data_IF_311399422393
#
_entry.id   IF_311399422393
#
_cell.length_a   1.000
_cell.length_b   1.000
_cell.length_c   1.000
_cell.angle_alpha   90.00
_cell.angle_beta   90.00
_cell.angle_gamma   90.00
#
_symmetry.space_group_name_H-M   'P 1'
#
loop_
_entity.id
_entity.type
_entity.pdbx_description
1 polymer ?
#
# COMPACT_ATOMS: atom_id res chain seq x y z
N UNK A 1 -34.30 31.77 -59.56
CA UNK A 1 -35.02 32.08 -58.48
C UNK A 1 -35.66 31.44 -57.51
N UNK A 2 -35.70 31.36 -56.41
CA UNK A 2 -36.21 30.69 -54.83
C UNK A 2 -36.87 29.54 -55.33
N UNK A 3 -36.16 28.59 -54.64
CA UNK A 3 -37.04 28.15 -52.98
C UNK A 3 -37.96 27.07 -53.05
N UNK A 4 -38.16 26.02 -52.90
CA UNK A 4 -38.29 25.50 -51.51
C UNK A 4 -38.09 24.10 -51.34
N UNK A 5 -38.02 23.51 -49.84
CA UNK A 5 -38.20 22.21 -49.00
C UNK A 5 -38.33 21.16 -49.35
N UNK A 6 -38.04 20.05 -48.73
CA UNK A 6 -38.22 18.83 -47.59
C UNK A 6 -38.29 18.11 -48.59
N UNK A 7 -37.60 16.95 -47.46
CA UNK A 7 -37.82 15.41 -46.92
C UNK A 7 -38.10 14.44 -47.50
N UNK A 8 -37.40 12.98 -48.07
CA UNK A 8 -37.77 11.74 -46.53
C UNK A 8 -37.17 11.07 -47.11
N UNK A 9 -36.35 10.16 -46.43
CA UNK A 9 -36.14 8.60 -45.92
C UNK A 9 -35.34 7.63 -47.01
N UNK A 10 -34.39 7.43 -46.01
CA UNK A 10 -33.95 5.95 -45.85
C UNK A 10 -33.31 5.49 -46.57
N UNK A 11 -32.24 4.85 -46.89
CA UNK A 11 -32.13 3.10 -46.93
C UNK A 11 -30.37 2.96 -46.55
N UNK A 12 -29.95 1.83 -45.49
CA UNK A 12 -28.82 1.28 -45.85
C UNK A 12 -28.28 0.91 -47.12
N UNK A 13 -27.23 0.97 -46.98
CA UNK A 13 -26.89 -0.46 -48.65
C UNK A 13 -26.12 -1.66 -47.32
N UNK A 14 -26.31 -2.44 -47.35
CA UNK A 14 -25.60 -3.61 -47.00
C UNK A 14 -24.32 -4.36 -47.39
N UNK A 15 -23.35 -5.09 -46.37
CA UNK A 15 -22.34 -5.63 -47.26
C UNK A 15 -22.37 -6.43 -48.21
N UNK A 16 -21.46 -6.47 -49.57
CA UNK A 16 -21.44 -7.49 -50.41
C UNK A 16 -20.29 -7.80 -50.35
N UNK A 17 -20.43 -9.32 -50.35
CA UNK A 17 -18.81 -10.49 -50.30
C UNK A 17 -18.39 -10.53 -51.67
N UNK A 18 -17.04 -9.93 -51.75
CA UNK A 18 -16.02 -10.89 -52.95
C UNK A 18 -14.97 -10.17 -53.36
N UNK A 19 -14.10 -10.03 -52.60
CA UNK A 19 -12.23 -10.27 -53.66
C UNK A 19 -11.27 -10.56 -52.82
N UNK A 20 -11.11 -11.97 -52.86
CA UNK A 20 -9.81 -12.77 -52.23
C UNK A 20 -8.90 -12.45 -53.59
N UNK A 21 -7.72 -11.88 -53.37
CA UNK A 21 -7.04 -11.67 -54.77
C UNK A 21 -5.79 -12.22 -53.77
N UNK A 22 -4.88 -13.01 -54.37
CA UNK A 22 -3.74 -14.11 -53.66
C UNK A 22 -2.46 -12.81 -53.58
N UNK A 23 -1.91 -13.02 -52.47
CA UNK A 23 -0.19 -12.67 -52.40
C UNK A 23 0.08 -13.06 -51.50
N UNK A 24 0.55 -14.40 -51.32
CA UNK A 24 1.58 -14.91 -49.93
C UNK A 24 2.57 -14.19 -50.33
N UNK A 25 2.92 -13.25 -49.40
CA UNK A 25 4.55 -12.67 -48.87
C UNK A 25 4.57 -13.24 -47.15
N UNK A 26 5.77 -14.22 -46.91
CA UNK A 26 5.77 -14.78 -45.61
C UNK A 26 6.25 -13.61 -44.67
N UNK A 27 5.26 -13.57 -43.77
CA UNK A 27 5.99 -12.34 -42.32
C UNK A 27 5.14 -13.38 -41.27
N UNK A 28 6.15 -14.00 -40.58
CA UNK A 28 5.69 -14.41 -38.79
C UNK A 28 5.08 -14.05 -38.62
N UNK A 29 3.67 -14.87 -37.80
CA UNK A 29 2.96 -13.82 -37.20
C UNK A 29 3.75 -13.32 -35.51
N UNK A 30 3.64 -12.18 -35.78
CA UNK A 30 3.88 -11.78 -34.10
C UNK A 30 2.29 -11.84 -33.63
N UNK A 31 2.26 -12.75 -32.82
CA UNK A 31 1.44 -13.03 -31.72
C UNK A 31 1.20 -11.23 -31.04
N UNK A 32 0.88 -10.33 -31.49
CA UNK A 32 0.04 -9.23 -30.85
C UNK A 32 -1.01 -10.34 -30.07
N UNK A 33 -0.44 -10.90 -28.64
CA UNK A 33 -1.70 -10.51 -27.62
C UNK A 33 -2.51 -9.20 -27.71
N UNK A 34 -3.34 -8.80 -28.25
CA UNK A 34 -4.62 -8.04 -27.89
C UNK A 34 -5.14 -8.63 -26.67
N UNK A 35 -4.37 -8.32 -25.17
CA UNK A 35 -5.00 -8.11 -24.43
C UNK A 35 -6.64 -7.67 -24.89
N UNK A 36 -7.19 -8.80 -24.54
CA UNK A 36 -9.02 -7.84 -24.04
C UNK A 36 -9.09 -7.67 -22.79
N UNK A 37 -8.57 -6.36 -22.77
CA UNK A 37 -9.11 -5.50 -21.65
C UNK A 37 -10.26 -5.47 -21.63
N UNK A 38 -11.17 -6.57 -20.74
CA UNK A 38 -12.64 -6.05 -20.64
C UNK A 38 -12.73 -4.93 -20.40
N UNK A 39 -13.46 -3.31 -21.75
CA UNK A 39 -13.46 -2.26 -20.89
C UNK A 39 -14.79 -2.80 -20.36
N UNK A 40 -14.63 -2.34 -19.54
CA UNK A 40 -15.44 -2.03 -17.84
C UNK A 40 -16.21 -0.68 -18.69
N UNK A 41 -16.97 -0.72 -19.01
CA UNK A 41 -17.74 0.52 -18.81
C UNK A 41 -18.13 0.72 -17.30
N UNK A 42 -17.76 1.86 -17.10
CA UNK A 42 -18.08 2.66 -16.30
C UNK A 42 -19.43 2.87 -15.35
N UNK A 43 -19.87 1.33 -15.34
CA UNK A 43 -21.22 1.54 -14.32
C UNK A 43 -20.72 2.41 -13.16
N UNK A 44 -21.71 3.14 -13.29
CA UNK A 44 -22.01 4.36 -11.88
C UNK A 44 -22.86 3.26 -11.05
N UNK A 45 -23.39 1.84 -11.20
CA UNK A 45 -23.78 1.03 -10.48
C UNK A 45 -23.33 0.60 -9.22
N UNK A 46 -23.51 0.72 -8.55
CA UNK A 46 -22.99 0.12 -7.25
C UNK A 46 -22.47 -1.32 -7.38
N UNK A 47 -21.36 -1.97 -7.82
CA UNK A 47 -20.70 -3.59 -7.77
C UNK A 47 -20.49 -3.71 -6.48
N UNK A 48 -20.93 -5.09 -5.87
CA UNK A 48 -20.90 -5.99 -4.73
C UNK A 48 -18.64 -5.96 -5.47
N UNK A 49 -18.32 -5.84 -3.90
CA UNK A 49 -16.72 -5.98 -4.03
C UNK A 49 -16.43 -6.11 -3.28
N UNK A 50 -15.07 -6.08 -2.50
CA UNK A 50 -13.93 -5.82 -1.31
C UNK A 50 -12.87 -4.50 -2.25
N UNK A 51 -12.66 -4.05 -0.68
CA UNK A 51 -11.44 -3.47 -0.87
C UNK A 51 -9.92 -3.95 -0.42
N UNK A 52 -8.91 -3.22 -0.61
CA UNK A 52 -7.29 -3.45 0.21
C UNK A 52 -6.58 -2.78 -0.37
N UNK A 53 -5.99 -2.39 0.21
CA UNK A 53 -4.58 -1.43 -0.10
C UNK A 53 -3.25 -1.92 0.44
N UNK A 54 -2.24 -1.75 0.23
CA UNK A 54 -0.98 -1.63 0.84
C UNK A 54 -0.44 -0.02 0.57
N UNK A 55 0.03 0.52 1.83
CA UNK A 55 0.83 1.60 2.40
C UNK A 55 1.90 1.22 3.60
N UNK A 56 2.93 2.58 2.93
CA UNK A 56 4.35 2.44 4.02
C UNK A 56 4.20 4.08 4.42
N UNK A 57 4.77 4.20 5.32
CA UNK A 57 5.39 5.22 5.94
C UNK A 57 6.60 5.42 6.52
N UNK A 58 7.76 6.78 6.04
CA UNK A 58 8.80 7.15 6.19
C UNK A 58 8.76 8.52 7.26
N UNK A 59 9.39 7.98 8.28
CA UNK A 59 9.36 9.35 9.20
C UNK A 59 11.18 9.97 9.25
N UNK A 60 11.68 11.01 9.46
CA UNK A 60 12.50 11.91 10.31
C UNK A 60 11.97 12.65 11.46
N UNK A 61 12.11 12.60 12.68
CA UNK A 61 11.34 13.36 13.64
C UNK A 61 12.60 14.34 14.66
N UNK A 62 13.84 14.62 14.04
CA UNK A 62 15.23 15.22 14.68
C UNK A 62 15.95 14.20 15.48
N UNK A 63 15.31 13.42 16.28
CA UNK A 63 16.00 12.25 17.35
C UNK A 63 16.54 11.05 16.26
N UNK A 64 15.54 10.66 15.69
CA UNK A 64 15.56 9.45 14.51
C UNK A 64 15.03 9.38 12.69
N UNK A 65 15.80 8.82 12.39
CA UNK A 65 15.06 8.63 10.75
C UNK A 65 14.58 7.35 11.09
N UNK A 66 13.64 7.08 10.29
CA UNK A 66 13.42 5.77 10.15
C UNK A 66 11.29 5.23 10.11
N UNK A 67 11.26 4.82 11.04
CA UNK A 67 9.97 4.05 11.19
C UNK A 67 9.13 3.62 12.95
N UNK A 68 8.39 4.36 13.23
CA UNK A 68 7.72 4.09 14.57
C UNK A 68 5.73 3.44 14.22
N UNK A 69 5.41 2.83 14.99
CA UNK A 69 3.93 2.16 15.15
C UNK A 69 3.17 3.38 16.10
N UNK A 70 3.89 4.17 16.80
CA UNK A 70 3.21 4.81 17.82
C UNK A 70 3.67 6.26 17.62
N UNK A 71 3.75 7.21 16.89
CA UNK A 71 3.70 8.27 16.35
C UNK A 71 2.55 9.22 16.58
N UNK A 72 2.46 10.16 17.73
CA UNK A 72 0.81 10.29 18.39
C UNK A 72 1.04 12.25 17.31
N UNK A 73 1.79 12.47 16.79
CA UNK A 73 1.78 13.49 15.30
C UNK A 73 1.18 13.39 14.27
N UNK A 74 -0.09 13.37 14.05
CA UNK A 74 -1.16 12.92 13.42
C UNK A 74 -0.92 13.04 12.11
N UNK A 75 -1.30 13.07 11.36
CA UNK A 75 -1.99 13.65 9.96
C UNK A 75 -3.18 14.04 10.10
N UNK A 76 -3.49 15.46 8.88
CA UNK A 76 -4.95 15.19 9.19
C UNK A 76 -5.48 14.88 8.31
N UNK A 77 -6.28 13.61 7.75
CA UNK A 77 -6.80 12.94 6.68
C UNK A 77 -8.73 12.96 6.92
N UNK A 78 -8.96 12.29 6.30
CA UNK A 78 -10.12 12.02 6.27
C UNK A 78 -10.94 11.21 7.38
N UNK A 79 -11.89 11.79 7.58
CA UNK A 79 -12.66 11.56 9.26
C UNK A 79 -13.60 10.20 8.86
N UNK A 80 -14.32 9.80 7.95
CA UNK A 80 -15.23 8.90 7.35
C UNK A 80 -14.76 8.45 6.12
N UNK A 81 -15.32 6.99 5.92
CA UNK A 81 -14.97 6.34 4.88
C UNK A 81 -15.52 6.61 3.71
N UNK A 82 -16.52 7.58 3.65
CA UNK A 82 -17.04 8.76 2.71
C UNK A 82 -16.50 9.62 2.12
N UNK A 83 -15.88 10.38 3.23
CA UNK A 83 -14.97 11.35 2.73
C UNK A 83 -13.80 11.12 1.86
N UNK A 84 -12.86 9.96 2.56
CA UNK A 84 -11.77 9.01 2.29
C UNK A 84 -12.02 8.61 0.74
N UNK A 85 -13.12 7.80 0.47
CA UNK A 85 -13.64 7.89 -1.13
C UNK A 85 -14.61 8.78 -1.88
N UNK A 86 -14.67 9.69 -1.74
CA UNK A 86 -15.18 10.86 -1.88
C UNK A 86 -13.31 11.51 -2.75
N UNK A 87 -12.33 11.13 -2.23
CA UNK A 87 -11.16 11.84 -2.36
C UNK A 87 -10.46 10.87 -3.35
N UNK A 88 -11.23 9.54 -3.77
CA UNK A 88 -11.26 8.73 -5.12
C UNK A 88 -10.48 7.79 -4.34
N UNK A 89 -10.42 7.19 -2.98
CA UNK A 89 -9.94 6.43 -2.71
C UNK A 89 -8.50 6.43 -2.04
N UNK A 90 -8.12 7.17 -2.01
CA UNK A 90 -6.57 7.74 -2.22
C UNK A 90 -6.35 8.77 -1.08
N UNK A 91 -5.23 8.55 0.38
CA UNK A 91 -4.94 9.92 0.83
C UNK A 91 -3.45 9.53 1.14
N UNK A 92 -2.44 10.37 0.86
CA UNK A 92 -1.03 10.24 0.79
C UNK A 92 -0.97 11.21 1.93
N UNK A 93 -0.70 10.76 2.91
CA UNK A 93 -0.43 11.61 4.58
C UNK A 93 1.02 12.40 3.94
N UNK A 94 1.16 13.58 3.91
CA UNK A 94 2.27 14.42 4.28
C UNK A 94 2.44 14.74 5.22
N UNK A 95 3.88 15.28 5.27
CA UNK A 95 4.14 16.14 7.18
C UNK A 95 5.34 16.79 7.13
N UNK A 96 5.49 18.12 7.10
CA UNK A 96 6.99 18.89 6.66
C UNK A 96 7.69 18.44 5.87
N UNK A 97 7.57 18.43 4.85
CA UNK A 97 8.32 17.49 3.40
C UNK A 97 7.72 18.74 2.36
N UNK A 98 8.46 18.60 1.19
CA UNK A 98 8.55 19.04 0.03
C UNK A 98 8.22 17.99 -1.14
N UNK A 99 7.45 18.43 -1.88
CA UNK A 99 6.70 17.21 -2.97
C UNK A 99 7.54 16.15 -3.35
N UNK A 100 9.17 16.01 -3.03
CA UNK A 100 10.15 15.46 -3.62
C UNK A 100 10.53 14.41 -2.47
N UNK A 101 9.93 15.25 -1.21
CA UNK A 101 9.94 13.93 0.59
C UNK A 101 11.13 14.80 1.04
N UNK A 102 11.73 15.72 0.79
CA UNK A 102 12.98 16.69 1.35
C UNK A 102 12.30 17.14 3.04
N UNK A 103 12.79 16.89 4.17
CA UNK A 103 12.26 17.47 5.30
C UNK A 103 12.52 19.01 5.45
N UNK A 104 11.38 19.72 5.32
CA UNK A 104 11.38 21.38 5.60
C UNK A 104 11.57 21.36 7.02
N UNK A 105 11.10 20.75 8.15
CA UNK A 105 11.76 21.55 9.23
C UNK A 105 11.00 20.17 10.57
N UNK A 106 11.08 20.54 11.56
CA UNK A 106 10.63 19.53 12.65
C UNK A 106 10.95 17.93 12.50
N UNK A 107 9.48 17.24 13.05
CA UNK A 107 9.39 16.37 12.66
C UNK A 107 8.18 16.29 11.16
N UNK A 108 9.18 15.69 10.28
CA UNK A 108 8.74 15.55 8.72
C UNK A 108 8.09 13.77 8.87
N UNK A 109 7.32 13.32 7.73
CA UNK A 109 6.93 12.29 7.39
C UNK A 109 6.09 12.14 6.20
N UNK A 110 6.49 11.27 5.25
CA UNK A 110 6.09 10.74 4.10
C UNK A 110 5.35 9.49 3.84
N UNK A 111 4.32 9.84 3.22
CA UNK A 111 3.57 8.57 2.53
C UNK A 111 3.21 8.14 1.59
N UNK A 112 2.39 6.74 1.17
CA UNK A 112 2.99 6.55 -0.15
C UNK A 112 1.51 5.06 -0.24
N UNK A 113 1.03 4.46 -1.19
CA UNK A 113 -0.10 3.83 -1.32
C UNK A 113 -1.23 3.83 -1.12
N UNK A 114 -1.70 3.09 -0.44
CA UNK A 114 -3.60 3.03 -0.12
C UNK A 114 -3.59 2.73 1.01
N UNK A 115 -3.89 3.65 2.25
CA UNK A 115 -3.89 3.92 3.59
C UNK A 115 -5.37 2.91 3.64
N UNK A 116 -5.26 2.30 4.59
CA UNK A 116 -6.81 1.83 5.55
C UNK A 116 -7.55 3.08 5.74
N UNK A 117 -8.94 2.78 4.78
CA UNK A 117 -9.92 4.20 5.63
C UNK A 117 -9.77 4.57 6.96
N UNK A 118 -9.91 6.34 6.96
CA UNK A 118 -10.21 6.33 8.27
C UNK A 118 -9.10 6.79 9.15
N UNK A 119 -8.25 5.72 9.16
CA UNK A 119 -7.01 5.79 10.13
C UNK A 119 -6.11 4.59 10.18
N UNK A 120 -4.62 4.39 10.01
CA UNK A 120 -3.98 3.37 9.88
C UNK A 120 -3.63 2.38 11.07
N UNK A 121 -3.98 3.05 12.47
CA UNK A 121 -3.58 2.69 13.69
C UNK A 121 -5.49 2.08 14.37
N UNK A 122 -4.68 1.27 15.30
CA UNK A 122 -5.99 0.82 16.21
C UNK A 122 -6.40 1.59 17.26
N UNK A 123 -5.24 2.65 17.44
CA UNK A 123 -5.49 3.71 18.65
C UNK A 123 -5.86 4.85 18.31
N UNK A 124 -5.76 5.38 16.90
CA UNK A 124 -5.74 6.44 16.53
C UNK A 124 -7.09 7.01 16.15
N UNK A 125 -7.54 8.07 16.60
CA UNK A 125 -8.66 8.74 16.34
C UNK A 125 -9.13 9.30 14.66
N UNK A 126 -10.19 9.21 14.55
CA UNK A 126 -11.00 9.48 12.58
C UNK A 126 -9.72 10.19 12.47
N UNK A 127 -9.35 10.33 10.93
CA UNK A 127 -8.49 11.10 10.42
C UNK A 127 -7.18 11.12 10.81
N UNK A 128 -7.02 10.47 11.98
CA UNK A 128 -5.24 10.04 12.37
C UNK A 128 -4.70 9.33 11.64
N UNK A 129 -4.06 9.46 10.91
CA UNK A 129 -2.80 8.57 10.48
C UNK A 129 -1.33 8.40 11.19
N UNK A 130 -1.43 7.27 11.59
CA UNK A 130 0.20 7.26 12.60
C UNK A 130 0.10 6.55 12.11
N UNK A 131 2.18 6.31 12.03
CA UNK A 131 3.35 5.69 11.03
C UNK A 131 3.10 4.30 10.78
N UNK A 132 2.54 3.20 10.32
CA UNK A 132 3.08 2.50 10.27
C UNK A 132 3.05 2.10 8.31
N UNK A 133 3.78 0.88 8.27
CA UNK A 133 3.62 0.30 7.09
C UNK A 133 2.85 -1.12 7.02
N UNK A 134 1.54 -1.26 6.32
CA UNK A 134 0.47 -2.19 6.71
C UNK A 134 0.01 -3.06 5.34
N UNK A 135 -0.78 -3.82 5.14
CA UNK A 135 -1.67 -3.89 4.33
C UNK A 135 -3.00 -3.85 4.90
N UNK A 136 -4.43 -3.57 4.66
CA UNK A 136 -5.64 -3.74 4.72
C UNK A 136 -6.35 -4.21 3.85
N UNK A 137 -7.60 -4.71 4.17
CA UNK A 137 -8.27 -5.10 3.80
C UNK A 137 -10.22 -5.10 4.56
N UNK A 138 -11.13 -5.29 3.68
CA UNK A 138 -12.61 -4.35 4.09
C UNK A 138 -13.08 -6.10 4.05
N UNK A 139 -14.46 -5.74 4.55
CA UNK A 139 -15.47 -7.09 4.40
C UNK A 139 -16.45 -6.55 3.32
N UNK A 140 -16.91 -7.56 2.37
CA UNK A 140 -17.74 -7.25 1.46
C UNK A 140 -19.12 -5.94 1.50
N UNK A 141 -18.87 -5.17 0.42
CA UNK A 141 -19.92 -4.11 -0.08
C UNK A 141 -20.70 -4.24 -1.07
N UNK A 142 -21.96 -3.51 -1.50
CA UNK A 142 -22.24 -3.34 -1.97
C UNK A 142 -22.01 -2.77 -2.89
N UNK A 143 -21.28 -1.48 -3.13
CA UNK A 143 -20.63 -0.01 -3.19
C UNK A 143 -19.27 0.03 -3.06
N UNK A 144 -18.78 -0.32 -3.84
CA UNK A 144 -17.48 -0.34 -4.25
C UNK A 144 -16.89 1.20 -3.84
N UNK A 145 -15.89 1.57 -3.70
CA UNK A 145 -15.56 2.87 -3.49
C UNK A 145 -16.06 4.09 -3.07
N UNK A 146 -17.13 4.15 -2.84
CA UNK A 146 -18.44 4.98 -1.89
C UNK A 146 -18.03 4.97 -0.12
N UNK A 147 -17.50 3.84 0.02
CA UNK A 147 -17.63 3.72 1.87
C UNK A 147 -18.92 4.19 2.06
N UNK A 148 -19.81 3.18 1.53
CA UNK A 148 -20.85 2.80 2.13
C UNK A 148 -21.53 1.49 1.55
N UNK A 149 -22.40 0.74 2.32
CA UNK A 149 -22.81 -0.49 1.45
C UNK A 149 -22.25 -1.82 2.01
N UNK A 150 -21.23 -1.44 3.13
CA UNK A 150 -20.87 -2.68 3.76
C UNK A 150 -22.09 -3.59 4.37
N UNK A 151 -21.53 -4.96 4.16
CA UNK A 151 -23.04 -6.19 4.08
C UNK A 151 -23.03 -6.58 5.41
N UNK A 152 -24.21 -6.36 6.04
CA UNK A 152 -23.81 -7.00 7.59
C UNK A 152 -23.94 -8.76 8.06
N UNK A 153 -23.33 -8.53 8.46
CA UNK A 153 -22.49 -9.78 9.35
C UNK A 153 -21.80 -10.96 8.26
N UNK A 154 -21.50 -10.24 7.14
CA UNK A 154 -20.44 -10.66 5.84
C UNK A 154 -19.00 -10.87 6.81
N UNK A 155 -18.23 -11.60 6.42
CA UNK A 155 -16.89 -12.01 6.75
C UNK A 155 -15.99 -11.57 5.79
N UNK A 156 -14.67 -11.56 5.84
CA UNK A 156 -12.99 -11.42 5.01
C UNK A 156 -12.21 -12.29 6.22
N UNK A 157 -11.63 -13.16 5.20
CA UNK A 157 -10.79 -14.12 5.79
C UNK A 157 -10.07 -13.92 5.23
N UNK A 158 -8.39 -13.34 5.64
CA UNK A 158 -6.98 -13.26 5.62
C UNK A 158 -6.53 -14.75 5.50
N UNK A 159 -6.09 -15.40 5.13
CA UNK A 159 -5.52 -16.94 5.06
C UNK A 159 -4.23 -16.94 5.73
N UNK A 160 -3.74 -17.74 6.40
CA UNK A 160 -2.62 -17.79 6.85
C UNK A 160 -1.66 -18.20 5.85
N UNK A 161 -0.46 -17.86 6.02
CA UNK A 161 0.93 -17.87 5.24
C UNK A 161 0.49 -16.78 4.12
N UNK A 162 -0.56 -15.77 4.32
CA UNK A 162 -0.27 -14.69 3.73
C UNK A 162 1.40 -13.66 4.06
N UNK A 163 1.64 -13.26 2.84
CA UNK A 163 3.47 -12.82 2.85
C UNK A 163 3.57 -11.71 2.44
N UNK A 164 4.38 -10.58 2.94
CA UNK A 164 4.27 -9.49 3.03
C UNK A 164 6.11 -9.02 3.08
N UNK A 165 7.07 -8.30 2.15
CA UNK A 165 7.97 -7.63 2.38
C UNK A 165 8.35 -6.33 2.23
N UNK A 166 9.22 -6.06 3.12
CA UNK A 166 9.84 -4.73 2.85
C UNK A 166 11.16 -4.13 2.86
N UNK A 167 11.43 -3.85 1.67
CA UNK A 167 13.36 -3.27 1.72
C UNK A 167 13.20 -1.92 2.29
N UNK A 168 14.09 -1.81 2.73
CA UNK A 168 14.79 -1.24 4.02
C UNK A 168 16.53 -0.68 3.62
N UNK A 169 16.01 0.63 2.86
CA UNK A 169 17.39 0.91 2.19
C UNK A 169 17.87 2.91 3.27
N UNK A 170 18.53 3.21 3.26
CA UNK A 170 19.24 4.12 4.15
C UNK A 170 20.02 4.14 3.35
N UNK A 171 20.39 5.42 2.74
CA UNK A 171 21.47 6.32 2.58
C UNK A 171 22.18 7.16 3.26
N UNK A 172 23.36 7.49 3.58
CA UNK A 172 23.87 7.93 4.43
C UNK A 172 25.37 8.96 3.85
N UNK A 173 25.90 9.90 3.63
CA UNK A 173 26.92 10.96 3.10
C UNK A 173 28.12 9.88 3.67
N UNK A 174 29.36 9.72 3.33
CA UNK A 174 30.46 9.19 4.10
C UNK A 174 31.41 10.06 4.61
N UNK A 175 31.30 11.31 5.26
CA UNK A 175 32.13 12.18 5.31
C UNK A 175 32.45 11.97 6.85
N UNK A 176 31.73 11.64 7.88
CA UNK A 176 32.20 11.34 9.49
C UNK A 176 30.99 10.03 10.01
N UNK A 177 31.55 8.95 10.51
CA UNK A 177 31.06 8.17 11.26
C UNK A 177 29.84 7.20 11.00
N UNK A 178 30.02 7.64 9.35
CA UNK A 178 28.69 6.55 8.32
C UNK A 178 28.64 5.18 8.93
N UNK A 179 29.78 4.53 9.12
CA UNK A 179 29.95 3.10 9.42
C UNK A 179 29.26 2.86 10.90
N UNK A 180 29.76 3.93 11.98
CA UNK A 180 28.76 3.85 12.89
C UNK A 180 27.61 3.93 12.80
N UNK A 181 27.11 4.93 12.32
CA UNK A 181 25.12 4.95 12.10
C UNK A 181 24.92 3.83 11.22
N UNK A 182 25.19 3.19 9.93
CA UNK A 182 25.03 1.94 9.24
C UNK A 182 24.79 0.53 10.44
N UNK A 183 25.98 0.71 11.14
CA UNK A 183 26.21 -0.71 12.17
C UNK A 183 24.96 -0.20 13.44
N UNK A 184 24.31 0.56 13.80
CA UNK A 184 24.08 1.09 14.90
C UNK A 184 22.62 1.05 14.24
N UNK A 185 21.54 0.79 13.20
CA UNK A 185 20.37 0.86 13.06
C UNK A 185 20.08 -0.47 13.58
N UNK A 186 19.15 0.02 14.26
CA UNK A 186 17.88 -0.56 14.91
C UNK A 186 16.42 -0.93 14.70
N UNK A 187 16.14 -2.05 14.98
CA UNK A 187 14.83 -3.42 14.95
C UNK A 187 14.25 -3.39 16.11
N UNK A 188 12.90 -3.25 16.25
CA UNK A 188 12.03 -3.61 17.19
C UNK A 188 12.77 -2.86 18.63
N UNK A 189 12.89 -1.79 18.71
CA UNK A 189 13.13 -0.91 20.06
C UNK A 189 14.86 -0.90 19.89
N UNK A 190 15.34 0.75 20.25
CA UNK A 190 16.67 1.00 20.03
C UNK A 190 18.04 0.17 20.29
N UNK A 191 17.39 -0.98 20.87
CA UNK A 191 18.22 -1.81 21.87
C UNK A 191 18.84 -3.07 20.81
N UNK A 192 18.10 -3.62 20.15
CA UNK A 192 18.38 -4.43 18.82
C UNK A 192 19.24 -4.02 17.82
N UNK A 193 20.32 -3.80 17.21
CA UNK A 193 21.43 -3.31 16.25
C UNK A 193 20.88 -4.81 15.45
N UNK A 194 20.56 -3.98 14.31
CA UNK A 194 20.60 -5.09 12.60
C UNK A 194 21.12 -5.22 12.22
N UNK A 195 22.62 -6.02 12.60
CA UNK A 195 23.78 -6.20 12.04
C UNK A 195 23.99 -7.87 11.31
N UNK A 196 23.12 -8.56 11.86
CA UNK A 196 22.82 -9.87 11.27
C UNK A 196 20.98 -10.10 11.12
N UNK A 197 21.00 -11.37 10.61
CA UNK A 197 19.50 -11.88 10.47
C UNK A 197 18.76 -11.98 11.89
N UNK A 198 17.73 -11.27 11.97
CA UNK A 198 17.07 -11.36 13.38
C UNK A 198 15.44 -12.35 12.95
N UNK A 199 14.78 -12.31 13.89
CA UNK A 199 13.24 -12.92 13.87
C UNK A 199 12.71 -12.31 14.43
N UNK A 200 11.04 -12.18 14.98
CA UNK A 200 10.12 -12.36 16.32
C UNK A 200 8.87 -12.53 15.57
N UNK A 201 7.67 -12.58 16.57
CA UNK A 201 6.34 -12.71 16.39
C UNK A 201 5.75 -11.24 16.38
N UNK A 202 4.49 -11.55 16.03
CA UNK A 202 3.77 -10.23 16.53
C UNK A 202 2.15 -10.80 16.89
N UNK A 203 1.53 -10.80 18.18
CA UNK A 203 0.38 -11.29 18.09
C UNK A 203 -1.19 -10.32 17.52
N UNK A 204 -2.33 -11.12 17.55
CA UNK A 204 -3.21 -10.49 17.47
C UNK A 204 -3.32 -9.00 18.39
N UNK A 205 -3.43 -7.83 17.72
CA UNK A 205 -4.21 -6.46 18.32
C UNK A 205 -5.65 -6.31 17.72
N UNK A 206 -6.10 -6.21 19.13
CA UNK A 206 -7.45 -5.77 18.73
C UNK A 206 -7.59 -3.58 18.35
N UNK A 207 -8.09 -3.59 17.48
CA UNK A 207 -8.09 -1.95 17.27
C UNK A 207 -9.35 -1.39 17.98
N UNK A 208 -9.06 0.15 18.68
CA UNK A 208 -9.88 0.81 19.20
C UNK A 208 -11.02 1.60 18.50
N UNK A 209 -10.51 2.03 17.30
CA UNK A 209 -10.79 2.66 16.37
C UNK A 209 -12.05 2.53 15.87
N UNK A 210 -12.61 3.42 15.33
CA UNK A 210 -14.09 2.87 15.13
C UNK A 210 -14.46 1.72 13.76
N UNK A 211 -13.89 2.13 12.56
CA UNK A 211 -14.01 1.13 11.67
C UNK A 211 -12.97 -0.32 11.84
N UNK A 212 -12.11 -0.15 12.18
CA UNK A 212 -10.72 -1.22 12.33
C UNK A 212 -11.18 -2.20 13.33
N UNK A 213 -11.50 -3.41 12.40
CA UNK A 213 -11.69 -4.59 13.55
C UNK A 213 -10.31 -5.25 14.57
N UNK A 214 -9.42 -5.20 13.35
CA UNK A 214 -7.77 -5.68 14.23
C UNK A 214 -6.75 -4.11 13.55
N UNK A 215 -6.21 -4.55 14.89
CA UNK A 215 -4.72 -3.05 13.73
C UNK A 215 -3.72 -4.19 13.66
N UNK A 216 -3.42 -5.37 14.43
CA UNK A 216 -2.98 -6.36 13.60
C UNK A 216 -2.97 -7.94 13.68
N UNK A 217 -2.80 -8.75 13.03
CA UNK A 217 -2.62 -10.22 12.58
C UNK A 217 -1.60 -10.99 13.14
N UNK A 218 -2.17 -11.35 14.13
CA UNK A 218 -0.63 -12.65 14.34
C UNK A 218 0.18 -13.34 13.10
N UNK A 219 1.39 -13.23 13.48
CA UNK A 219 2.41 -13.64 12.68
C UNK A 219 3.55 -13.67 13.08
N UNK A 220 4.81 -14.08 11.98
CA UNK A 220 5.91 -14.24 12.27
C UNK A 220 6.84 -13.02 11.36
N UNK A 221 7.68 -12.51 11.96
CA UNK A 221 8.77 -11.78 11.58
C UNK A 221 10.38 -12.08 11.16
N UNK A 222 11.05 -11.87 9.71
CA UNK A 222 12.36 -12.14 9.71
C UNK A 222 12.65 -10.79 9.03
N UNK A 223 13.81 -10.41 9.41
CA UNK A 223 14.86 -9.63 9.14
C UNK A 223 16.21 -9.86 8.10
N UNK A 224 16.55 -10.05 6.61
CA UNK A 224 17.81 -10.38 6.40
C UNK A 224 18.62 -10.33 7.04
N UNK A 225 20.07 -10.67 7.22
CA UNK A 225 21.40 -9.80 7.30
C UNK A 225 21.96 -8.79 6.19
N UNK A 226 21.91 -7.51 7.13
CA UNK A 226 21.83 -6.61 5.89
C UNK A 226 23.40 -6.08 5.35
N UNK A 227 23.03 -5.43 4.07
CA UNK A 227 24.67 -4.72 3.66
C UNK A 227 24.86 -3.65 3.73
N UNK A 228 25.93 -3.14 3.52
CA UNK A 228 26.36 -2.07 4.04
C UNK A 228 27.55 -1.93 2.74
N UNK A 229 27.65 -1.02 2.06
CA UNK A 229 27.97 -0.97 0.68
C UNK A 229 28.62 0.95 0.68
N UNK A 230 29.96 0.63 0.98
CA UNK A 230 30.68 2.31 0.32
C UNK A 230 30.30 2.51 -1.10
N UNK A 231 29.66 3.53 -1.69
CA UNK A 231 28.97 3.82 -3.21
C UNK A 231 30.27 4.48 -3.96
N UNK A 232 31.54 4.81 -3.32
CA UNK A 232 32.66 5.27 -4.09
C UNK A 232 32.35 6.54 -4.33
N UNK A 233 31.12 6.98 -4.14
CA UNK A 233 31.03 8.73 -4.23
C UNK A 233 30.73 9.60 -3.60
N UNK A 234 31.16 9.41 -2.17
CA UNK A 234 31.07 10.07 -1.26
C UNK A 234 29.38 9.69 -0.53
N UNK A 235 28.88 8.95 -0.66
CA UNK A 235 27.90 7.78 -0.04
C UNK A 235 28.09 6.61 0.26
N UNK A 236 27.20 6.30 1.89
CA UNK A 236 27.12 4.67 1.56
C UNK A 236 25.55 4.59 2.05
N UNK A 237 25.15 2.81 1.16
CA UNK A 237 23.97 2.44 1.38
C UNK A 237 23.99 1.31 2.54
N UNK A 238 22.98 1.15 3.10
CA UNK A 238 22.41 0.30 4.27
C UNK A 238 21.71 -0.27 3.64
N UNK A 239 21.36 -1.75 2.92
CA UNK A 239 20.33 -2.73 2.40
C UNK A 239 19.55 -3.86 3.54
N UNK A 240 18.66 -3.99 3.34
CA UNK A 240 17.90 -5.37 4.79
C UNK A 240 16.54 -5.32 4.19
N UNK A 241 15.79 -6.43 4.18
CA UNK A 241 15.08 -7.05 3.96
C UNK A 241 14.12 -7.08 5.07
N UNK A 242 13.08 -6.87 5.46
CA UNK A 242 12.04 -7.49 6.39
C UNK A 242 10.74 -8.37 5.69
N UNK A 243 10.61 -9.69 6.68
CA UNK A 243 9.53 -10.15 5.58
C UNK A 243 8.74 -10.83 6.75
N UNK A 244 7.44 -10.28 6.76
CA UNK A 244 6.07 -10.83 7.26
C UNK A 244 5.26 -12.06 6.97
N UNK A 245 4.90 -13.16 7.54
CA UNK A 245 4.23 -13.65 7.44
C UNK A 245 3.03 -14.24 8.53
N UNK A 246 1.55 -14.31 8.07
CA UNK A 246 0.27 -14.14 8.87
C UNK A 246 0.60 -15.64 8.89
N UNK A 247 0.71 -16.32 10.86
CA UNK A 247 0.56 -17.35 11.37
C UNK A 247 -0.66 -18.69 11.46
N UNK A 248 -1.75 -17.35 10.89
CA UNK A 248 -2.94 -18.15 11.48
C UNK A 248 -4.00 -17.42 10.49
N UNK A 249 -5.38 -18.13 10.28
CA UNK A 249 -6.20 -17.52 9.25
C UNK A 249 -6.70 -15.87 10.47
N UNK A 250 -7.38 -14.95 10.01
CA UNK A 250 -7.98 -14.06 10.70
C UNK A 250 -8.86 -13.39 9.81
N UNK A 251 -10.36 -13.86 10.98
CA UNK A 251 -11.68 -13.48 10.01
C UNK A 251 -12.16 -12.33 11.05
N UNK A 252 -12.18 -11.52 9.80
CA UNK A 252 -13.35 -9.95 10.10
C UNK A 252 -14.66 -10.08 9.68
N UNK A 253 -15.49 -10.05 10.74
CA UNK A 253 -16.64 -9.89 10.69
C UNK A 253 -17.29 -8.26 10.69
N UNK A 254 -18.38 -8.15 9.65
CA UNK A 254 -18.70 -7.41 9.94
C UNK A 254 -20.02 -7.04 10.68
N UNK A 255 -19.68 -5.60 11.59
CA UNK A 255 -20.27 -5.54 13.22
C UNK A 255 -20.36 -4.33 12.88
N UNK A 256 -21.77 -3.58 13.06
CA UNK A 256 -21.32 -2.13 13.25
C UNK A 256 -20.83 -1.43 12.62
N UNK A 257 -19.91 -0.42 13.31
CA UNK A 257 -18.74 0.43 12.19
C UNK A 257 -17.65 -0.30 11.65
N UNK A 258 -17.72 -1.64 12.08
CA UNK A 258 -16.15 -2.13 11.65
C UNK A 258 -15.82 -2.94 10.01
N UNK A 259 -15.38 -2.17 9.40
CA UNK A 259 -15.27 -2.47 7.92
C UNK A 259 -13.99 -3.43 7.65
N UNK A 260 -12.91 -2.92 8.40
CA UNK A 260 -11.48 -2.82 7.93
C UNK A 260 -10.69 -3.87 9.17
N UNK A 261 -9.89 -4.43 8.51
CA UNK A 261 -8.86 -5.58 8.89
C UNK A 261 -7.94 -4.98 8.74
N UNK A 262 -6.29 -4.93 9.26
CA UNK A 262 -4.74 -4.51 8.90
C UNK A 262 -3.99 -5.45 9.64
N UNK A 263 -2.60 -5.73 8.95
CA UNK A 263 -1.48 -6.17 8.94
C UNK A 263 -0.58 -4.97 8.89
N UNK A 264 0.32 -4.71 10.29
CA UNK A 264 1.57 -4.56 10.21
C UNK A 264 2.38 -5.01 9.78
N UNK A 265 3.27 -4.93 8.88
CA UNK A 265 4.80 -5.30 8.29
C UNK A 265 5.66 -5.56 9.06
N UNK A 266 6.27 -4.14 9.13
CA UNK A 266 7.10 -3.86 10.21
C UNK A 266 7.10 -4.18 11.35
N UNK A 267 8.36 -4.94 11.99
CA UNK A 267 8.37 -4.99 13.47
C UNK A 267 8.71 -3.60 14.15
N UNK A 268 7.80 -3.07 14.78
CA UNK A 268 7.57 -2.04 16.31
C UNK A 268 8.28 -0.65 15.63
N UNK A 269 9.69 -0.42 15.46
CA UNK A 269 10.61 0.24 15.09
C UNK A 269 11.58 0.29 14.62
N UNK A 270 11.92 1.20 13.53
CA UNK A 270 13.36 0.97 12.62
C UNK A 270 13.94 2.39 12.74
N UNK A 271 15.32 2.48 13.52
CA UNK A 271 15.51 3.76 13.91
C UNK A 271 17.01 3.82 13.72
N UNK A 272 17.23 4.92 12.57
CA UNK A 272 18.77 5.32 11.82
C UNK A 272 18.82 7.18 12.91
N UNK A 273 20.10 6.61 13.23
CA UNK A 273 20.76 8.19 14.14
C UNK A 273 21.12 8.93 13.09
N UNK A 274 20.38 10.62 12.98
CA UNK A 274 20.94 11.16 11.66
C UNK A 274 21.85 12.34 12.27
N UNK A 275 22.17 11.84 13.68
CA UNK A 275 23.82 12.79 13.92
C UNK A 275 24.52 13.29 13.29
N UNK A 276 24.96 12.13 12.78
CA UNK A 276 26.42 12.43 11.81
C UNK A 276 25.29 12.52 9.97
N UNK A 277 24.33 12.59 9.51
CA UNK A 277 23.63 13.31 8.27
C UNK A 277 23.19 12.06 7.99
N UNK A 278 22.06 12.30 7.15
CA UNK A 278 21.33 11.15 6.21
C UNK A 278 21.17 11.80 4.88
N UNK A 279 20.89 11.04 4.10
CA UNK A 279 20.35 11.55 2.58
C UNK A 279 18.88 11.19 1.80
N UNK A 280 18.68 9.71 2.37
CA UNK A 280 17.47 9.19 2.25
C UNK A 280 17.55 7.62 3.03
N UNK A 281 16.10 7.77 3.79
CA UNK A 281 15.64 6.37 4.05
C UNK A 281 13.96 6.55 3.48
N UNK A 282 14.36 5.21 3.27
CA UNK A 282 13.37 3.94 1.66
C UNK A 282 12.64 3.37 2.61
N UNK A 283 11.58 2.95 2.30
CA UNK A 283 10.81 2.30 2.83
C UNK A 283 9.75 1.33 1.48
N UNK A 284 10.24 0.09 0.90
CA UNK A 284 9.94 -0.10 -0.48
C UNK A 284 8.75 -2.15 0.42
N UNK A 285 7.65 -1.88 0.01
CA UNK A 285 6.70 -3.14 0.32
C UNK A 285 6.29 -3.14 -0.77
N UNK A 286 5.81 -4.46 -0.66
CA UNK A 286 5.20 -5.29 -2.07
C UNK A 286 4.31 -6.77 -1.03
N UNK A 287 3.18 -7.18 -2.12
CA UNK A 287 2.42 -8.24 -1.40
C UNK A 287 3.09 -9.36 -2.30
N UNK A 288 3.84 -9.91 -1.09
CA UNK A 288 4.48 -11.46 -2.36
C UNK A 288 3.49 -12.89 -2.15
N UNK A 289 2.42 -12.66 -1.94
CA UNK A 289 1.31 -13.43 -1.65
C UNK A 289 0.28 -13.20 -0.66
N UNK A 290 -1.12 -12.98 -1.18
CA UNK A 290 -2.27 -12.93 0.16
C UNK A 290 -3.50 -13.72 -0.50
N UNK A 291 -4.32 -13.82 0.09
CA UNK A 291 -5.40 -14.76 0.01
C UNK A 291 -6.32 -13.98 0.86
N UNK A 292 -7.91 -13.67 0.17
CA UNK A 292 -8.79 -13.34 1.65
C UNK A 292 -9.81 -13.88 0.40
N UNK A 293 -10.56 -14.59 1.58
CA UNK A 293 -11.74 -15.16 1.20
C UNK A 293 -12.76 -14.75 1.75
N UNK A 294 -14.08 -14.70 1.06
CA UNK A 294 -15.28 -13.87 1.23
C UNK A 294 -16.66 -14.47 1.58
N UNK A 295 -17.37 -14.13 2.60
CA UNK A 295 -19.02 -14.61 2.72
C UNK A 295 -19.92 -13.91 3.35
N UNK A 296 -21.21 -14.64 3.45
CA UNK A 296 -22.35 -13.30 3.46
C UNK A 296 -22.46 -12.07 2.62
N UNK A 297 -21.47 -12.33 1.23
CA UNK A 297 -21.97 -11.46 0.20
C UNK A 297 -21.72 -12.54 -1.26
N UNK A 298 -22.04 -12.13 -2.24
CA UNK A 298 -21.56 -12.81 -3.56
C UNK A 298 -20.52 -11.71 -3.91
N UNK A 299 -19.34 -12.00 -3.22
CA UNK A 299 -17.94 -11.45 -3.40
C UNK A 299 -16.95 -12.34 -3.75
N UNK A 300 -16.23 -12.21 -5.24
CA UNK A 300 -14.89 -13.39 -5.64
C UNK A 300 -14.00 -13.18 -4.47
N UNK A 301 -13.18 -14.31 -4.30
CA UNK A 301 -12.22 -14.20 -3.19
C UNK A 301 -11.11 -13.56 -3.96
N UNK A 302 -10.01 -13.29 -3.36
CA UNK A 302 -8.87 -12.17 -3.71
C UNK A 302 -7.65 -13.12 -3.58
N UNK A 303 -6.91 -13.55 -4.43
CA UNK A 303 -5.53 -13.76 -4.44
C UNK A 303 -4.50 -13.10 -5.32
N UNK A 304 -3.73 -12.25 -4.42
CA UNK A 304 -2.37 -11.47 -4.91
C UNK A 304 -1.13 -12.49 -5.07
N UNK A 305 -0.78 -12.24 -6.08
CA UNK A 305 0.90 -12.87 -5.99
C UNK A 305 1.64 -11.70 -6.68
N UNK A 306 2.33 -11.52 -5.72
CA UNK A 306 3.46 -10.40 -6.18
C UNK A 306 3.29 -9.01 -6.92
N UNK A 307 2.10 -9.18 -6.20
CA UNK A 307 1.19 -7.63 -6.66
C UNK A 307 1.06 -6.45 -5.64
N UNK A 308 0.56 -5.08 -5.57
CA UNK A 308 0.73 -3.96 -5.23
C UNK A 308 2.61 -3.46 -4.11
N UNK A 309 3.09 -2.94 -4.95
CA UNK A 309 4.36 -2.30 -4.32
C UNK A 309 3.75 -1.22 -3.99
N UNK A 310 4.47 -0.45 -2.88
CA UNK A 310 4.46 1.08 -2.19
C UNK A 310 6.27 1.29 -2.47
N UNK A 311 6.49 2.75 -2.53
CA UNK A 311 7.63 3.02 -1.90
C UNK A 311 7.53 4.61 -1.09
N UNK A 312 7.80 4.43 0.04
CA UNK A 312 8.30 6.29 0.86
C UNK A 312 9.37 6.10 0.56
N UNK A 313 9.92 7.36 0.46
CA UNK A 313 11.03 7.91 1.00
C UNK A 313 11.45 9.53 1.19
N UNK A 314 12.13 9.39 2.51
CA UNK A 314 12.08 10.52 3.04
C UNK A 314 13.37 10.92 2.80
N UNK A 315 14.10 12.54 2.99
CA UNK A 315 15.21 13.03 2.53
C UNK A 315 15.90 13.83 3.15
N UNK A 316 17.36 14.34 3.33
CA UNK A 316 17.64 15.48 3.64
C UNK A 316 17.95 16.35 2.43
N UNK A 317 17.70 17.46 2.57
CA UNK A 317 17.59 18.35 1.46
C UNK A 317 18.31 19.41 2.37
#
# INVERSE_FOLDING_TARGET
MTLDKSSTEAQQPGLSRRQLAAGAAWATPVIAASAIVPAYAASTGDTAGSEYGLFVTTICNGGFVGYTHSDDAGFDGPTSPQAYWANGGTYTPTMNVTSEGCVTNGAAKVGAGSYTPVTNSGTGSNGGYVSSTGFWFSVPTTAVKTGTGYVPGSKAVLKAGSRFSTQVTVVVPTTSNWKWTLNNIAVQRANQKWTKALNGRMVDLSATAPYLGAENVAGTWTASAPTIKDNGNGTATFTGTITYTTSKDYTLTQSGSKYYGQVVILPGVIQVNPAYGFKSFSLTSQVESATITYSGANVPNVQLNNELQTTSTIRSC
#
